data_IF_063412887342
#
_entry.id   IF_063412887342
#
_cell.length_a   1.000
_cell.length_b   1.000
_cell.length_c   1.000
_cell.angle_alpha   90.00
_cell.angle_beta   90.00
_cell.angle_gamma   90.00
#
_symmetry.space_group_name_H-M   'P 1'
#
loop_
_entity.id
_entity.type
_entity.pdbx_description
1 polymer ?
#
# COMPACT_ATOMS: atom_id res chain seq x y z
N UNK A 1 6.33 15.03 -5.54
CA UNK A 1 5.39 15.66 -5.25
C UNK A 1 4.32 14.94 -6.26
N UNK A 2 3.52 13.69 -5.88
CA UNK A 2 2.44 13.21 -6.42
C UNK A 2 1.35 14.05 -7.36
N UNK A 3 0.68 15.04 -8.37
CA UNK A 3 0.22 16.52 -8.34
C UNK A 3 -0.82 16.10 -8.90
N UNK A 4 -1.62 15.01 -9.06
CA UNK A 4 -2.76 14.23 -9.12
C UNK A 4 -3.73 13.89 -7.79
N UNK A 5 -3.39 13.93 -6.16
CA UNK A 5 -3.96 14.05 -5.01
C UNK A 5 -2.90 15.19 -4.50
N UNK A 6 -3.41 16.21 -3.91
CA UNK A 6 -2.98 17.38 -3.30
C UNK A 6 -3.13 16.83 -1.55
N UNK A 7 -2.96 15.85 -1.73
CA UNK A 7 -2.48 14.99 -0.01
C UNK A 7 -1.44 15.35 0.10
N UNK A 8 -0.95 14.69 1.31
CA UNK A 8 0.36 14.17 1.98
C UNK A 8 0.26 12.33 1.21
N UNK A 9 1.44 12.42 0.36
CA UNK A 9 1.75 11.26 -0.07
C UNK A 9 2.64 10.76 0.46
N UNK A 10 3.05 9.23 0.95
CA UNK A 10 4.21 8.85 1.35
C UNK A 10 5.26 8.72 0.04
N UNK A 11 6.01 9.68 -0.33
CA UNK A 11 6.88 9.28 -1.19
C UNK A 11 8.73 9.32 -1.46
N UNK A 12 8.86 8.96 -1.99
CA UNK A 12 10.64 8.77 -2.16
C UNK A 12 10.84 7.11 -1.61
N UNK A 13 12.02 7.05 -1.02
CA UNK A 13 12.70 5.90 -1.09
C UNK A 13 11.88 5.12 0.17
N UNK A 14 11.22 5.84 0.95
CA UNK A 14 10.45 5.08 2.19
C UNK A 14 8.96 4.07 1.29
N UNK A 15 8.25 5.26 0.55
CA UNK A 15 7.09 4.75 0.29
C UNK A 15 7.45 3.66 -1.13
N UNK A 16 8.71 3.91 -1.27
CA UNK A 16 8.93 2.68 -2.69
C UNK A 16 9.52 1.16 -1.89
N UNK A 17 10.39 1.32 -0.91
CA UNK A 17 10.19 0.34 0.27
C UNK A 17 9.50 -0.08 0.56
N UNK A 18 8.46 0.88 0.86
CA UNK A 18 7.07 0.06 1.71
C UNK A 18 6.12 -0.64 0.96
N UNK A 19 5.61 -0.04 -0.57
CA UNK A 19 5.15 -0.67 -1.43
C UNK A 19 5.33 -2.01 -2.20
N UNK A 20 7.13 -2.28 -1.96
CA UNK A 20 7.92 -3.13 -2.13
C UNK A 20 7.85 -4.27 -1.33
N UNK A 21 7.99 -4.04 0.02
CA UNK A 21 7.35 -4.61 0.74
C UNK A 21 6.24 -5.35 0.34
N UNK A 22 4.92 -4.34 0.53
CA UNK A 22 2.96 -4.95 0.62
C UNK A 22 3.44 -5.42 -0.61
N UNK A 23 4.36 -5.63 -2.12
CA UNK A 23 3.48 -6.48 -2.67
C UNK A 23 4.32 -8.13 -2.46
N UNK A 24 5.13 -7.87 -1.85
CA UNK A 24 6.14 -8.99 -2.15
C UNK A 24 5.83 -10.04 -1.15
N UNK A 25 4.65 -9.60 0.17
CA UNK A 25 4.33 -10.08 1.05
C UNK A 25 2.74 -10.61 0.19
N UNK A 26 2.61 -10.20 -0.85
CA UNK A 26 0.78 -10.44 -1.52
C UNK A 26 -0.41 -9.85 -0.60
N UNK A 27 0.45 -8.38 -0.67
CA UNK A 27 -1.02 -8.17 0.29
C UNK A 27 -1.51 -6.76 -0.64
N UNK A 28 -0.88 -6.41 -1.58
CA UNK A 28 -1.31 -5.92 -2.86
C UNK A 28 -0.81 -6.74 -4.37
N UNK A 29 -1.68 -6.47 -5.15
CA UNK A 29 -1.45 -7.48 -6.69
C UNK A 29 -1.57 -5.93 -7.53
N UNK A 30 -0.55 -5.47 -8.87
CA UNK A 30 -0.64 -4.55 -9.53
C UNK A 30 -1.88 -5.13 -10.88
N UNK A 31 -2.70 -4.16 -11.20
CA UNK A 31 -3.62 -4.04 -12.49
C UNK A 31 -2.96 -3.75 -13.46
N UNK A 32 -2.65 -4.78 -14.53
CA UNK A 32 -2.00 -5.33 -15.60
C UNK A 32 -2.44 -4.33 -16.54
N UNK A 33 -3.22 -3.45 -16.49
CA UNK A 33 -3.82 -2.57 -17.45
C UNK A 33 -3.58 -1.25 -16.94
N UNK A 34 -3.12 -0.57 -15.96
CA UNK A 34 -2.96 0.42 -15.25
C UNK A 34 -1.71 0.53 -14.03
N UNK A 35 -1.67 1.54 -13.76
CA UNK A 35 -0.78 1.37 -12.46
C UNK A 35 -1.67 1.77 -10.98
N UNK A 36 -2.78 0.99 -11.06
CA UNK A 36 -3.66 0.59 -9.86
C UNK A 36 -3.29 -0.48 -8.90
N UNK A 37 -3.46 -0.56 -7.76
CA UNK A 37 -3.09 -1.73 -7.27
C UNK A 37 -4.02 -2.06 -6.39
N UNK A 38 -4.85 -3.15 -6.38
CA UNK A 38 -5.71 -3.97 -6.01
C UNK A 38 -5.35 -5.01 -4.26
N UNK A 39 -5.89 -4.08 -3.10
CA UNK A 39 -5.77 -4.93 -2.32
C UNK A 39 -6.40 -6.34 -2.65
N UNK A 40 -5.58 -7.02 -1.46
CA UNK A 40 -5.64 -8.74 -1.63
C UNK A 40 -6.52 -9.14 -0.62
N UNK A 41 -7.23 -10.21 -0.44
CA UNK A 41 -8.10 -10.63 0.64
C UNK A 41 -6.80 -10.55 1.48
N UNK A 42 -5.74 -11.09 1.94
CA UNK A 42 -4.67 -11.50 2.52
C UNK A 42 -4.13 -9.61 2.76
N UNK A 43 -4.15 -9.17 2.08
CA UNK A 43 -3.41 -7.47 2.44
C UNK A 43 -4.64 -6.70 2.90
N UNK A 44 -6.37 -6.96 3.03
CA UNK A 44 -7.43 -6.30 3.45
C UNK A 44 -6.33 -6.91 5.59
N UNK A 45 -6.91 -8.58 5.86
CA UNK A 45 -6.54 -8.41 6.85
C UNK A 45 -4.89 -8.72 7.74
N UNK A 46 -4.86 -8.55 6.76
CA UNK A 46 -3.09 -7.75 7.45
C UNK A 46 -2.66 -6.58 7.87
N UNK A 47 -3.46 -5.65 6.78
CA UNK A 47 -3.56 -4.27 7.47
C UNK A 47 -4.59 -3.30 8.02
N UNK A 48 -6.00 -4.48 8.48
CA UNK A 48 -6.97 -4.21 9.62
C UNK A 48 -6.16 -4.58 11.00
N UNK A 49 -5.52 -5.63 11.10
CA UNK A 49 -4.92 -6.05 12.35
C UNK A 49 -3.66 -5.20 12.46
N UNK A 50 -3.07 -4.36 11.39
CA UNK A 50 -1.48 -3.38 11.61
C UNK A 50 -2.55 -2.44 12.59
N UNK A 51 -3.56 -1.49 11.94
CA UNK A 51 -4.59 -0.81 12.25
C UNK A 51 -4.73 -0.89 13.52
N UNK A 52 -5.22 -2.11 13.90
CA UNK A 52 -5.84 -2.61 15.21
C UNK A 52 -4.72 -2.21 16.39
N UNK A 53 -3.36 -2.63 16.36
CA UNK A 53 -2.12 -3.10 16.58
C UNK A 53 -1.76 -1.35 17.26
N UNK A 54 -2.33 -0.22 16.01
CA UNK A 54 -1.08 0.56 16.43
C UNK A 54 -2.38 1.94 17.04
N UNK A 55 -3.63 1.47 17.34
CA UNK A 55 -4.47 2.17 18.00
C UNK A 55 -4.76 1.39 20.06
N UNK A 56 -4.18 0.56 19.97
CA UNK A 56 -4.15 -0.01 20.98
C UNK A 56 -2.40 0.41 21.85
#
# INVERSE_FOLDING_TARGET
>A
MDWSERRPHLGGALGAAWLQAMLSQGWLDPDPDSRALRVTRRGQTRLERLLEDMTT
#
